data_IF_150943601254
#
_entry.id   IF_150943601254
#
_cell.length_a   1.000
_cell.length_b   1.000
_cell.length_c   1.000
_cell.angle_alpha   90.00
_cell.angle_beta   90.00
_cell.angle_gamma   90.00
#
_symmetry.space_group_name_H-M   'P 1'
#
loop_
_entity.id
_entity.type
_entity.pdbx_description
1 polymer ?
#
# COMPACT_ATOMS: atom_id res chain seq x y z
N UNK A 1 40.45 11.57 13.58
CA UNK A 1 39.28 11.16 13.83
C UNK A 1 39.01 11.38 15.11
N UNK A 2 37.22 12.12 14.89
CA UNK A 2 37.14 12.25 16.44
C UNK A 2 36.15 11.53 16.99
N UNK A 3 36.69 10.86 18.17
CA UNK A 3 36.50 9.40 19.15
C UNK A 3 34.89 9.72 18.90
N UNK A 4 34.32 10.97 19.65
CA UNK A 4 32.74 10.91 19.67
C UNK A 4 31.64 10.81 18.33
N UNK A 5 32.39 11.56 17.10
CA UNK A 5 31.86 11.29 15.82
C UNK A 5 31.62 9.48 16.30
N UNK A 6 32.57 8.75 15.99
CA UNK A 6 32.56 7.38 15.86
C UNK A 6 31.76 6.87 16.79
N UNK A 7 31.63 6.84 18.38
CA UNK A 7 30.72 6.62 19.07
C UNK A 7 29.32 6.75 18.86
N UNK A 8 29.16 7.91 18.50
CA UNK A 8 27.51 8.75 18.00
C UNK A 8 27.46 7.40 16.92
N UNK A 9 27.94 7.42 15.82
CA UNK A 9 27.64 6.72 14.96
C UNK A 9 27.51 5.27 15.13
N UNK A 10 28.12 5.01 15.87
CA UNK A 10 27.74 3.36 16.47
C UNK A 10 26.84 3.39 17.31
N UNK A 11 26.14 3.97 18.44
CA UNK A 11 25.16 3.95 18.96
C UNK A 11 23.86 3.94 18.32
N UNK A 12 23.86 4.94 17.15
CA UNK A 12 22.59 5.33 16.05
C UNK A 12 22.62 3.95 15.03
N UNK A 13 23.84 3.49 14.49
CA UNK A 13 23.45 2.05 13.94
C UNK A 13 23.30 0.68 14.98
N UNK A 14 23.48 0.81 15.82
CA UNK A 14 23.35 -0.21 16.87
C UNK A 14 21.35 -0.25 17.41
N UNK A 15 20.86 0.60 17.30
CA UNK A 15 19.31 1.69 17.80
C UNK A 15 19.15 1.22 16.95
N UNK A 16 19.44 1.44 15.22
CA UNK A 16 18.60 0.72 13.63
C UNK A 16 18.47 -0.51 13.61
N UNK A 17 19.89 -1.18 13.95
CA UNK A 17 19.72 -2.31 14.07
C UNK A 17 18.88 -3.54 14.95
N UNK A 18 19.08 -2.58 15.80
CA UNK A 18 18.29 -3.55 17.05
C UNK A 18 16.44 -2.87 16.95
N UNK A 19 16.19 -2.07 16.44
CA UNK A 19 14.87 -1.59 15.62
C UNK A 19 14.13 -2.24 14.44
N UNK A 20 15.63 -2.64 13.42
CA UNK A 20 14.94 -3.78 12.62
C UNK A 20 14.99 -5.15 12.82
N UNK A 21 15.71 -5.41 13.91
CA UNK A 21 15.95 -7.14 14.31
C UNK A 21 14.62 -7.24 15.00
N UNK A 22 14.03 -6.59 16.06
CA UNK A 22 12.51 -6.10 16.31
C UNK A 22 11.83 -6.18 15.77
N UNK A 23 11.46 -5.56 14.81
CA UNK A 23 10.34 -5.42 13.65
C UNK A 23 10.32 -6.49 12.94
N UNK A 24 11.49 -7.22 12.90
CA UNK A 24 11.55 -7.93 11.60
C UNK A 24 10.83 -9.85 12.42
N UNK A 25 11.37 -10.09 13.70
CA UNK A 25 10.90 -10.92 14.29
C UNK A 25 9.04 -10.92 14.74
N UNK A 26 8.50 -10.07 14.66
CA UNK A 26 7.31 -9.38 14.41
C UNK A 26 6.54 -9.74 13.34
N UNK A 27 6.79 -9.84 12.05
CA UNK A 27 6.25 -9.97 10.85
C UNK A 27 5.99 -11.21 10.69
N UNK A 28 4.45 -11.43 10.51
CA UNK A 28 4.70 -12.64 9.39
C UNK A 28 5.66 -13.19 8.56
N UNK A 29 6.21 -14.00 8.65
CA UNK A 29 6.83 -14.43 7.65
C UNK A 29 6.66 -15.10 6.22
N UNK A 30 6.37 -15.05 5.21
CA UNK A 30 5.92 -15.33 3.78
C UNK A 30 6.62 -16.78 4.06
N UNK A 31 5.16 -17.78 4.22
CA UNK A 31 4.88 -18.69 4.24
C UNK A 31 5.64 -19.84 3.35
N UNK A 32 6.01 -19.01 1.73
CA UNK A 32 6.32 -19.72 1.19
C UNK A 32 7.85 -20.13 0.88
N UNK A 33 8.05 -21.41 1.07
CA UNK A 33 9.29 -21.86 1.50
C UNK A 33 9.36 -22.11 -0.69
N UNK A 34 11.09 -21.15 -0.69
CA UNK A 34 11.68 -21.67 -2.07
C UNK A 34 12.36 -22.82 -2.41
N UNK A 35 12.46 -23.35 -2.97
CA UNK A 35 13.31 -24.46 -3.45
C UNK A 35 14.42 -23.69 -3.65
N UNK A 36 15.78 -24.39 -2.97
CA UNK A 36 16.80 -23.98 -3.45
C UNK A 36 16.93 -23.83 -5.24
N UNK A 37 16.64 -24.97 -5.78
CA UNK A 37 16.62 -24.76 -7.45
C UNK A 37 15.81 -23.56 -7.77
N UNK A 38 14.99 -22.72 -7.61
CA UNK A 38 13.74 -21.78 -7.58
C UNK A 38 14.95 -20.73 -7.15
N UNK A 39 15.65 -20.74 -6.50
CA UNK A 39 16.40 -19.44 -6.06
C UNK A 39 17.14 -18.37 -7.18
N UNK A 40 17.94 -18.78 -8.29
CA UNK A 40 18.02 -18.51 -9.67
C UNK A 40 16.71 -17.78 -10.05
N UNK A 41 15.42 -17.92 -10.43
CA UNK A 41 14.59 -17.28 -10.46
C UNK A 41 13.39 -17.11 -9.67
N UNK A 42 14.09 -16.77 -7.89
CA UNK A 42 13.02 -16.67 -7.00
C UNK A 42 11.95 -14.92 -7.47
N UNK A 43 12.47 -13.65 -7.96
CA UNK A 43 11.40 -12.87 -8.14
C UNK A 43 10.22 -13.56 -9.12
N UNK A 44 10.47 -14.43 -10.18
CA UNK A 44 9.50 -15.03 -10.75
C UNK A 44 8.55 -16.16 -9.85
N UNK A 45 9.00 -16.91 -8.65
CA UNK A 45 8.56 -17.78 -8.00
C UNK A 45 7.90 -17.02 -6.86
N UNK A 46 8.06 -15.38 -6.56
CA UNK A 46 7.39 -14.67 -5.95
C UNK A 46 6.29 -14.21 -6.07
N UNK A 47 6.43 -13.55 -7.93
CA UNK A 47 5.01 -12.64 -8.29
C UNK A 47 4.07 -14.07 -8.75
N UNK A 48 4.36 -14.92 -9.18
CA UNK A 48 3.52 -16.58 -8.96
C UNK A 48 2.84 -16.82 -8.03
N UNK A 49 2.97 -16.15 -6.67
CA UNK A 49 2.73 -17.05 -5.60
C UNK A 49 1.48 -15.58 -4.75
N UNK A 50 1.60 -14.34 -5.44
CA UNK A 50 0.89 -12.99 -5.06
C UNK A 50 -0.75 -13.54 -5.89
N UNK A 51 -1.50 -14.00 -4.96
CA UNK A 51 -2.61 -14.36 -5.10
C UNK A 51 -3.62 -13.14 -5.93
N UNK A 52 -3.10 -11.79 -5.37
CA UNK A 52 -3.83 -10.58 -5.99
C UNK A 52 -3.43 -10.25 -7.68
N UNK A 53 -2.31 -10.70 -8.12
CA UNK A 53 -1.70 -10.22 -9.24
C UNK A 53 -2.39 -11.51 -10.18
N UNK A 54 -3.03 -12.85 -9.26
CA UNK A 54 -3.68 -13.83 -10.42
C UNK A 54 -5.27 -13.46 -9.78
N UNK A 55 -6.01 -12.74 -9.27
CA UNK A 55 -7.05 -12.60 -9.01
C UNK A 55 -8.00 -11.89 -10.33
N UNK A 56 -8.89 -12.66 -10.64
CA UNK A 56 -9.68 -11.86 -11.55
C UNK A 56 -10.73 -10.88 -10.78
N UNK A 57 -10.60 -11.36 -10.03
CA UNK A 57 -11.69 -9.87 -8.97
C UNK A 57 -10.91 -9.52 -7.27
N UNK A 58 -10.92 -8.70 -7.13
CA UNK A 58 -10.69 -8.15 -5.70
C UNK A 58 -11.89 -8.40 -4.54
N UNK A 59 -11.59 -9.28 -3.83
CA UNK A 59 -12.49 -9.41 -2.80
C UNK A 59 -12.67 -7.83 -1.47
N UNK A 60 -14.25 -7.12 -2.00
CA UNK A 60 -14.34 -6.02 -0.58
C UNK A 60 -14.09 -6.17 0.65
N UNK A 61 -13.54 -4.96 1.21
CA UNK A 61 -13.34 -5.53 2.64
C UNK A 61 -11.95 -4.54 2.35
N UNK A 62 -11.56 -4.45 4.25
CA UNK A 62 -10.44 -3.91 4.43
C UNK A 62 -9.06 -4.87 5.31
N UNK A 63 -7.71 -4.35 4.99
CA UNK A 63 -6.77 -5.17 4.70
C UNK A 63 -6.27 -4.53 5.72
N UNK A 64 -5.74 -4.59 6.72
CA UNK A 64 -4.68 -3.97 7.74
C UNK A 64 -3.51 -4.28 7.82
N UNK A 65 -2.81 -5.05 6.95
CA UNK A 65 -1.23 -4.84 6.90
C UNK A 65 -1.01 -5.19 5.41
N UNK A 66 0.09 -5.10 4.11
CA UNK A 66 0.52 -5.54 3.23
C UNK A 66 0.03 -7.07 2.66
N UNK A 67 0.73 -8.04 3.87
CA UNK A 67 0.50 -9.18 3.87
C UNK A 67 -0.97 -9.82 3.59
N UNK A 68 -1.94 -9.57 4.19
CA UNK A 68 -3.04 -9.39 4.36
C UNK A 68 -3.85 -8.97 2.78
N UNK A 69 -3.56 -7.85 2.44
CA UNK A 69 -3.40 -7.31 1.24
C UNK A 69 -3.17 -8.15 -0.28
N UNK A 70 -1.78 -8.01 -0.32
CA UNK A 70 -1.68 -9.22 -1.33
C UNK A 70 -1.43 -11.07 -1.26
N UNK A 71 -2.07 -11.41 -0.03
CA UNK A 71 -2.65 -12.52 -0.13
C UNK A 71 -4.32 -12.60 -0.18
N UNK A 72 -4.68 -11.78 -0.39
CA UNK A 72 -6.53 -11.30 -0.44
C UNK A 72 -6.89 -12.04 0.59
N UNK A 73 -6.64 -11.62 1.41
CA UNK A 73 -7.53 -12.33 3.27
C UNK A 73 -8.28 -11.08 3.56
N UNK A 74 -8.58 -10.18 3.34
CA UNK A 74 -9.45 -8.95 3.91
C UNK A 74 -10.18 -9.50 5.10
N UNK A 75 -9.86 -8.50 6.07
CA UNK A 75 -10.73 -8.63 7.60
C UNK A 75 -12.09 -8.88 7.89
N UNK A 76 -12.51 -9.72 8.25
CA UNK A 76 -14.11 -10.69 8.33
C UNK A 76 -14.57 -9.56 9.17
N UNK A 77 -15.69 -9.18 8.97
CA UNK A 77 -16.79 -8.52 9.33
C UNK A 77 -16.95 -7.05 9.45
N UNK A 78 -15.82 -6.52 8.95
CA UNK A 78 -16.02 -5.10 8.81
C UNK A 78 -16.61 -4.59 7.20
N UNK A 79 -17.08 -3.82 7.72
CA UNK A 79 -18.28 -3.02 6.74
C UNK A 79 -17.32 -1.27 5.90
N UNK A 80 -17.50 -0.78 4.95
CA UNK A 80 -17.13 0.36 4.96
C UNK A 80 -18.32 1.44 4.99
N UNK A 81 -18.08 2.57 5.80
CA UNK A 81 -18.54 3.76 6.06
C UNK A 81 -18.15 4.45 4.91
N UNK A 82 -18.90 5.37 4.73
CA UNK A 82 -18.56 6.58 3.61
C UNK A 82 -19.72 7.73 3.93
N UNK A 83 -18.63 9.09 3.98
CA UNK A 83 -19.56 10.17 4.43
C UNK A 83 -20.78 10.27 3.24
N UNK A 84 -20.96 11.87 3.38
CA UNK A 84 -21.90 12.23 2.66
C UNK A 84 -21.85 12.67 0.66
N UNK A 85 -20.40 12.38 0.54
CA UNK A 85 -20.09 12.49 -0.48
C UNK A 85 -19.34 11.61 -1.20
N UNK A 86 -19.83 10.60 -0.43
CA UNK A 86 -19.48 8.97 -0.86
C UNK A 86 -17.79 8.53 -0.81
N UNK A 87 -17.11 9.32 0.36
CA UNK A 87 -15.73 8.98 0.55
C UNK A 87 -15.74 8.20 1.50
N UNK A 88 -15.17 6.88 1.41
CA UNK A 88 -14.78 6.00 2.69
C UNK A 88 -14.37 6.68 3.85
N UNK A 89 -14.52 6.45 5.06
CA UNK A 89 -13.88 6.95 6.17
C UNK A 89 -13.67 6.32 7.03
N UNK A 90 -14.21 5.15 7.23
CA UNK A 90 -14.71 4.05 8.46
C UNK A 90 -14.73 2.98 7.86
N UNK A 91 -14.30 1.77 8.72
CA UNK A 91 -14.59 0.56 8.72
C UNK A 91 -15.29 -0.08 10.06
N UNK A 92 -16.22 -0.57 10.05
CA UNK A 92 -17.18 -0.84 11.01
C UNK A 92 -17.19 -2.45 10.94
N UNK A 93 -17.09 -2.93 12.96
CA UNK A 93 -17.41 -4.52 12.74
C UNK A 93 -18.44 -4.28 13.91
N UNK A 94 -19.45 -4.55 13.98
CA UNK A 94 -20.00 -4.15 15.20
C UNK A 94 -20.05 -2.96 16.05
N UNK A 95 -20.09 -3.18 16.85
CA UNK A 95 -19.20 -1.37 17.53
C UNK A 95 -18.41 -0.86 17.48
N UNK A 96 -17.19 -1.99 16.86
CA UNK A 96 -16.13 -0.72 16.89
C UNK A 96 -15.66 -0.04 15.14
N UNK A 97 -15.54 1.23 15.79
CA UNK A 97 -15.54 1.92 14.05
C UNK A 97 -14.05 2.15 14.04
N UNK A 98 -13.40 1.75 13.03
CA UNK A 98 -11.98 1.62 12.95
C UNK A 98 -12.04 3.00 12.00
N UNK A 99 -11.01 3.91 11.66
CA UNK A 99 -10.92 5.24 10.88
C UNK A 99 -9.93 4.04 9.85
N UNK A 100 -10.45 4.47 8.78
CA UNK A 100 -9.75 4.04 7.42
C UNK A 100 -8.46 3.94 7.44
N UNK A 101 -7.90 5.15 7.52
CA UNK A 101 -6.53 5.46 7.49
C UNK A 101 -5.47 4.56 8.36
N UNK A 102 -6.10 3.36 9.44
CA UNK A 102 -5.37 2.83 9.96
C UNK A 102 -5.59 1.48 9.28
N UNK A 103 -5.86 1.06 8.32
CA UNK A 103 -5.40 0.18 7.76
C UNK A 103 -4.34 0.59 6.73
N UNK A 104 -4.12 -0.64 5.67
CA UNK A 104 -2.97 -0.59 4.72
C UNK A 104 -3.79 -0.78 3.33
N UNK A 105 -5.06 -1.25 3.01
CA UNK A 105 -5.69 -1.32 1.63
C UNK A 105 -7.23 -1.31 2.12
N UNK A 106 -7.72 -1.06 1.06
CA UNK A 106 -8.80 -1.62 1.08
C UNK A 106 -10.02 -1.77 0.01
N UNK A 107 -10.71 -2.62 -0.80
CA UNK A 107 -11.23 -2.49 -1.74
C UNK A 107 -12.71 -2.76 -1.61
N UNK A 108 -13.39 -1.60 -2.55
CA UNK A 108 -14.99 -1.17 -2.52
C UNK A 108 -15.21 -1.65 -4.09
N UNK A 109 -16.26 -1.99 -3.96
CA UNK A 109 -16.72 -2.53 -5.04
C UNK A 109 -15.83 -2.73 -6.27
N UNK A 110 -14.78 -3.70 -6.30
CA UNK A 110 -13.88 -4.86 -6.80
C UNK A 110 -12.87 -3.43 -6.84
N UNK A 111 -12.50 -2.49 -6.61
CA UNK A 111 -11.49 -1.61 -6.84
C UNK A 111 -10.46 -1.69 -5.47
N UNK A 112 -9.86 -1.67 -5.57
CA UNK A 112 -8.63 -1.48 -4.41
C UNK A 112 -8.10 -0.28 -4.27
N UNK A 113 -7.90 0.22 -2.85
CA UNK A 113 -7.35 1.76 -2.80
C UNK A 113 -6.26 1.63 -1.81
N UNK A 114 -4.93 1.89 -1.94
CA UNK A 114 -3.83 2.35 -0.88
C UNK A 114 -4.12 3.13 -0.08
N UNK A 115 -3.57 3.42 1.14
CA UNK A 115 -3.82 4.69 2.56
C UNK A 115 -2.54 5.29 2.36
N UNK A 116 -2.42 6.35 1.78
CA UNK A 116 -1.74 7.38 1.93
C UNK A 116 -2.12 8.49 2.80
N UNK A 117 -1.08 8.88 3.10
CA UNK A 117 -0.90 10.39 4.49
C UNK A 117 -1.94 11.10 4.14
N UNK A 118 -2.41 11.82 2.97
CA UNK A 118 -3.01 12.51 2.75
C UNK A 118 -4.48 12.30 2.11
N UNK A 119 -4.60 10.60 2.34
CA UNK A 119 -6.08 10.14 2.20
C UNK A 119 -5.56 8.75 1.53
N UNK A 120 -6.41 8.65 0.19
CA UNK A 120 -6.02 6.98 -0.45
C UNK A 120 -6.20 7.84 -1.80
N UNK A 121 -5.19 6.63 -2.79
CA UNK A 121 -4.95 6.06 -3.92
C UNK A 121 -5.39 5.05 -4.78
N UNK A 122 -6.48 5.21 -5.99
CA UNK A 122 -6.21 3.76 -6.62
C UNK A 122 -5.21 3.13 -7.05
N UNK A 123 -5.17 1.47 -6.40
CA UNK A 123 -4.58 0.69 -6.83
C UNK A 123 -4.77 0.12 -8.55
N UNK A 124 -3.37 0.35 -9.01
CA UNK A 124 -3.57 0.18 -10.34
C UNK A 124 -2.75 -1.23 -10.45
N UNK A 125 -2.92 -2.13 -11.84
CA UNK A 125 -2.06 -2.82 -12.04
C UNK A 125 -1.31 -3.36 -13.09
N UNK A 126 -0.42 -3.07 -13.54
CA UNK A 126 0.76 -3.35 -14.63
C UNK A 126 1.15 -4.74 -14.78
N UNK A 127 2.31 -5.26 -16.02
CA UNK A 127 2.96 -6.14 -15.56
C UNK A 127 4.07 -6.18 -15.31
N UNK A 128 4.19 -5.17 -14.43
CA UNK A 128 5.32 -5.00 -13.98
C UNK A 128 5.23 -5.51 -12.09
N UNK A 129 3.53 -5.23 -11.63
CA UNK A 129 2.90 -5.26 -10.38
C UNK A 129 1.76 -4.76 -10.31
N UNK A 130 1.89 -4.21 -8.87
CA UNK A 130 0.98 -3.19 -8.44
C UNK A 130 1.22 -1.85 -8.05
N UNK A 131 0.70 -0.78 -8.67
CA UNK A 131 1.33 0.62 -8.55
C UNK A 131 0.16 1.54 -7.94
N UNK A 132 0.86 3.18 -7.53
CA UNK A 132 -0.60 3.97 -7.62
C UNK A 132 0.58 5.49 -7.97
N UNK A 133 -0.82 6.01 -8.83
CA UNK A 133 0.09 7.41 -9.02
C UNK A 133 -0.58 8.53 -8.47
N UNK A 134 0.92 8.93 -7.98
CA UNK A 134 0.94 9.93 -6.31
C UNK A 134 2.17 10.76 -6.54
N UNK A 135 1.48 12.34 -6.28
CA UNK A 135 3.30 12.58 -6.05
C UNK A 135 4.00 12.73 -4.57
N UNK A 136 5.10 12.92 -4.86
CA UNK A 136 5.85 13.26 -3.77
C UNK A 136 5.09 14.02 -2.35
N UNK A 137 4.44 15.34 -2.63
CA UNK A 137 4.05 16.00 -1.29
C UNK A 137 3.04 15.01 -0.81
N UNK A 138 2.29 13.94 -1.37
CA UNK A 138 1.11 13.12 -1.33
C UNK A 138 1.86 12.03 0.08
N UNK A 139 2.49 11.38 -1.19
CA UNK A 139 3.58 10.36 0.52
C UNK A 139 4.54 10.42 1.60
N UNK A 140 4.71 12.37 1.03
CA UNK A 140 5.82 12.69 2.09
C UNK A 140 5.68 14.31 2.12
N UNK A 141 4.58 14.24 2.56
CA UNK A 141 4.06 15.74 3.41
C UNK A 141 4.99 16.15 4.19
N UNK A 142 5.82 17.43 3.32
CA UNK A 142 6.38 18.38 4.26
C UNK A 142 5.56 18.91 5.71
N UNK A 143 5.93 19.09 6.80
CA UNK A 143 5.06 19.35 7.92
C UNK A 143 4.89 20.79 7.83
N UNK A 144 3.69 21.26 8.23
CA UNK A 144 3.24 22.52 8.75
C UNK A 144 2.27 22.19 10.05
N UNK A 145 2.52 21.69 11.20
CA UNK A 145 1.54 21.47 12.22
C UNK A 145 0.63 20.53 12.05
N UNK A 146 0.10 19.68 12.75
CA UNK A 146 -0.86 18.26 12.71
C UNK A 146 -2.34 18.76 12.37
N UNK A 147 -2.61 19.87 11.43
CA UNK A 147 -4.02 20.06 11.18
C UNK A 147 -4.44 19.87 9.48
N UNK A 148 -3.15 20.08 8.66
CA UNK A 148 -3.28 19.46 7.06
C UNK A 148 -4.33 17.85 7.36
N UNK A 149 -4.36 17.16 8.09
CA UNK A 149 -4.53 15.77 7.97
C UNK A 149 -6.22 15.70 8.15
N UNK A 150 -6.81 16.14 7.04
CA UNK A 150 -7.95 16.35 6.94
C UNK A 150 -8.90 16.67 5.62
N UNK A 151 -7.68 17.43 4.93
CA UNK A 151 -8.47 18.05 4.09
C UNK A 151 -8.58 17.53 2.17
N UNK A 152 -8.04 16.33 1.82
CA UNK A 152 -7.99 15.40 1.17
C UNK A 152 -8.65 14.08 1.34
N UNK A 153 -9.65 14.06 2.06
CA UNK A 153 -10.90 12.95 1.79
C UNK A 153 -11.14 12.70 0.72
N UNK A 154 -11.23 12.64 -0.81
CA UNK A 154 -11.57 11.94 -1.63
C UNK A 154 -10.43 11.87 -3.00
N UNK A 155 -10.84 10.60 -3.21
CA UNK A 155 -9.82 9.82 -4.15
C UNK A 155 -9.31 10.27 -4.96
N UNK A 156 -7.65 10.18 -4.90
CA UNK A 156 -7.07 10.42 -6.36
C UNK A 156 -7.54 9.53 -7.58
N UNK A 157 -8.67 9.89 -7.93
CA UNK A 157 -9.73 8.87 -9.10
C UNK A 157 -8.21 8.50 -9.85
N UNK A 158 -7.72 7.20 -9.92
CA UNK A 158 -6.40 6.79 -10.72
C UNK A 158 -7.12 5.98 -11.79
N UNK A 159 -6.91 6.36 -12.96
CA UNK A 159 -6.72 6.29 -14.65
C UNK A 159 -6.58 4.73 -14.88
N UNK A 160 -7.95 4.01 -15.06
CA UNK A 160 -7.86 2.93 -15.42
C UNK A 160 -7.14 2.60 -16.38
N UNK A 161 -6.14 1.78 -16.43
CA UNK A 161 -4.83 0.89 -17.69
C UNK A 161 -4.69 -0.32 -17.07
N UNK A 162 -5.47 -0.75 -17.35
CA UNK A 162 -5.26 -2.45 -17.02
C UNK A 162 -6.20 -3.85 -17.11
N UNK A 163 -6.97 -4.05 -17.94
CA UNK A 163 -8.33 -5.13 -17.80
C UNK A 163 -9.35 -4.53 -17.22
N UNK A 164 -10.40 -4.91 -17.70
CA UNK A 164 -12.10 -4.48 -17.80
C UNK A 164 -12.02 -5.87 -16.98
N UNK A 165 -12.43 -5.74 -15.36
CA UNK A 165 -13.74 -6.15 -15.28
C UNK A 165 -15.01 -5.09 -15.03
N UNK A 166 -16.13 -5.69 -15.85
CA UNK A 166 -17.28 -4.79 -16.68
C UNK A 166 -17.70 -4.09 -15.01
N UNK A 167 -18.07 -3.15 -15.27
CA UNK A 167 -18.87 -2.17 -14.93
C UNK A 167 -18.48 -0.30 -15.00
N UNK A 168 -18.95 0.48 -16.02
CA UNK A 168 -19.33 1.95 -16.00
C UNK A 168 -18.15 2.71 -16.75
N UNK A 169 -18.14 2.49 -18.17
CA UNK A 169 -17.04 3.43 -19.03
C UNK A 169 -17.72 3.99 -19.39
N UNK A 170 -17.36 5.37 -18.83
CA UNK A 170 -17.65 6.66 -19.50
C UNK A 170 -17.23 7.65 -19.17
N UNK A 171 -16.03 8.09 -18.36
CA UNK A 171 -15.68 9.33 -18.48
C UNK A 171 -14.05 9.24 -17.81
N UNK A 172 -13.29 8.65 -18.19
CA UNK A 172 -11.66 8.33 -18.04
C UNK A 172 -10.87 8.81 -19.04
N UNK A 173 -11.19 10.07 -20.06
CA UNK A 173 -9.72 10.79 -20.82
C UNK A 173 -9.22 12.39 -20.17
N UNK A 174 -7.96 12.52 -20.20
CA UNK A 174 -7.06 13.62 -19.51
C UNK A 174 -6.56 13.55 -18.37
N UNK A 175 -5.74 13.26 -17.89
CA UNK A 175 -4.83 13.37 -16.62
C UNK A 175 -3.58 13.05 -17.50
N UNK A 176 -2.64 14.28 -17.02
CA UNK A 176 -1.23 13.70 -17.75
C UNK A 176 -0.79 12.90 -16.15
N UNK A 177 0.40 11.67 -16.50
CA UNK A 177 0.92 10.79 -15.74
C UNK A 177 1.12 11.10 -14.54
N UNK A 178 0.96 11.30 -13.28
CA UNK A 178 1.96 11.31 -12.04
C UNK A 178 2.68 9.97 -11.93
N UNK A 179 3.79 10.29 -11.37
CA UNK A 179 4.54 9.08 -11.42
C UNK A 179 4.30 8.06 -10.93
N UNK A 180 4.25 7.05 -11.34
CA UNK A 180 3.92 5.41 -10.93
C UNK A 180 4.98 5.22 -10.07
N UNK A 181 4.37 4.92 -8.75
CA UNK A 181 5.07 4.33 -7.36
C UNK A 181 4.54 2.76 -7.07
N UNK A 182 5.15 1.90 -7.74
CA UNK A 182 5.04 0.55 -7.43
C UNK A 182 5.03 0.11 -5.73
N UNK A 183 4.14 -0.56 -4.85
CA UNK A 183 3.91 -1.04 -3.75
C UNK A 183 4.49 -2.55 -4.05
N UNK A 184 5.75 -2.51 -2.72
CA UNK A 184 5.81 -4.04 -2.83
C UNK A 184 6.04 -4.88 -1.93
N UNK A 185 5.32 -6.32 -2.35
CA UNK A 185 4.08 -7.00 -2.33
C UNK A 185 5.05 -7.75 -0.92
N UNK A 186 6.26 -7.90 -0.35
CA UNK A 186 7.44 -8.45 -0.06
C UNK A 186 7.53 -7.76 1.49
N UNK A 187 7.40 -6.71 1.33
CA UNK A 187 7.67 -5.31 2.74
C UNK A 187 6.79 -4.55 2.92
N UNK A 188 5.62 -4.13 1.87
CA UNK A 188 4.28 -3.29 1.86
C UNK A 188 5.23 -2.05 1.61
N UNK A 189 6.13 -1.72 1.35
CA UNK A 189 7.21 -0.48 1.20
C UNK A 189 6.84 0.46 -0.30
N UNK A 190 6.97 1.49 -0.63
CA UNK A 190 7.19 1.98 -1.49
C UNK A 190 8.46 2.46 -2.98
N UNK A 191 8.28 1.11 -3.47
CA UNK A 191 9.35 1.55 -5.25
C UNK A 191 9.22 2.32 -5.81
N UNK A 192 9.83 3.36 -5.43
CA UNK A 192 10.27 5.07 -6.06
C UNK A 192 10.76 5.02 -7.13
N UNK A 193 10.19 5.74 -8.48
CA UNK A 193 10.70 5.87 -9.54
C UNK A 193 11.93 6.76 -9.30
N UNK A 194 12.95 6.68 -10.41
CA UNK A 194 14.18 7.64 -10.39
C UNK A 194 13.81 9.05 -10.45
N UNK A 195 14.27 9.80 -9.92
CA UNK A 195 14.08 11.15 -10.01
C UNK A 195 12.54 11.44 -9.10
N UNK A 196 11.95 10.95 -8.34
CA UNK A 196 10.98 10.97 -7.18
C UNK A 196 10.96 12.08 -6.61
N UNK A 197 9.98 13.03 -7.76
CA UNK A 197 9.25 14.65 -7.26
C UNK A 197 8.32 15.14 -6.89
#
# INVERSE_FOLDING_TARGET
MNPFVAQNLARKFTMILTDFLKESYGKEAWETGVSEQDLPQYANVLTDKLDILKADQLKDGVYKDYHSFFSHRPEQGFVLETNDKGVVTKAVNGEDKTAIRRFYAFVQNGVAYKIIPVGYAEILKSDQGLFIEVKKTELFPESSNGAMIGGMAGGLIGGIIGAAIDAGAQSRRNRIPEQEVYLDPLTGQYILPEGFK
#
